data_IF_487262707895
#
_entry.id   IF_487262707895
#
_cell.length_a   1.000
_cell.length_b   1.000
_cell.length_c   1.000
_cell.angle_alpha   90.00
_cell.angle_beta   90.00
_cell.angle_gamma   90.00
#
_symmetry.space_group_name_H-M   'P 1'
#
loop_
_entity.id
_entity.type
_entity.pdbx_description
1 polymer ?
#
# COMPACT_ATOMS: atom_id res chain seq x y z
N UNK A 1 -17.74 2.05 28.50
CA UNK A 1 -18.52 1.83 27.61
C UNK A 1 -18.04 1.81 26.27
N UNK A 2 -17.27 -0.11 25.76
CA UNK A 2 -16.61 0.10 24.67
C UNK A 2 -17.77 -0.35 23.51
N UNK A 3 -17.86 0.83 23.11
CA UNK A 3 -18.41 0.60 21.90
C UNK A 3 -17.84 -0.52 20.49
N UNK A 4 -17.55 -1.47 20.69
CA UNK A 4 -17.06 -1.94 19.72
C UNK A 4 -18.11 -1.94 18.53
N UNK A 5 -17.45 -1.04 17.54
CA UNK A 5 -17.81 -1.03 16.31
C UNK A 5 -17.66 -2.52 15.29
N UNK A 6 -18.70 -2.60 15.15
CA UNK A 6 -18.61 -3.78 14.01
C UNK A 6 -17.45 -3.88 12.82
N UNK A 7 -16.79 -4.15 12.58
CA UNK A 7 -15.68 -3.93 11.52
C UNK A 7 -16.35 -4.76 10.47
N UNK A 8 -17.51 -4.33 9.51
CA UNK A 8 -17.86 -5.16 8.18
C UNK A 8 -16.94 -5.52 7.05
N UNK A 9 -16.62 -6.50 7.42
CA UNK A 9 -15.60 -7.25 6.06
C UNK A 9 -15.99 -7.07 4.76
N UNK A 10 -14.88 -6.36 3.47
CA UNK A 10 -15.59 -6.60 2.27
C UNK A 10 -15.93 -8.44 2.16
N UNK A 11 -16.49 -8.13 1.51
CA UNK A 11 -16.88 -10.24 1.15
C UNK A 11 -17.50 -10.27 -0.40
N UNK A 12 -17.02 -11.34 -0.69
CA UNK A 12 -17.23 -11.71 -2.39
C UNK A 12 -17.64 -13.37 -2.59
N UNK A 13 -18.87 -13.39 -3.11
CA UNK A 13 -19.54 -14.86 -3.12
C UNK A 13 -18.29 -15.33 -4.24
N UNK A 14 -17.82 -16.68 -3.58
CA UNK A 14 -16.82 -17.00 -5.03
C UNK A 14 -17.65 -18.68 -5.44
N UNK A 15 -18.37 -18.86 -4.87
CA UNK A 15 -19.47 -20.12 -5.78
C UNK A 15 -20.55 -18.57 -6.84
N UNK A 16 -20.68 -17.63 -7.42
CA UNK A 16 -21.07 -17.16 -8.15
C UNK A 16 -20.44 -16.71 -9.59
N UNK A 17 -18.87 -17.20 -9.18
CA UNK A 17 -17.75 -16.75 -9.89
C UNK A 17 -17.82 -18.01 -10.54
N UNK A 18 -18.25 -19.17 -10.86
CA UNK A 18 -17.46 -20.30 -11.17
C UNK A 18 -17.98 -20.40 -12.74
N UNK A 19 -19.39 -20.14 -13.48
CA UNK A 19 -19.41 -19.38 -14.80
C UNK A 19 -19.07 -17.90 -15.14
N UNK A 20 -18.64 -17.39 -14.18
CA UNK A 20 -18.93 -15.71 -14.68
C UNK A 20 -18.38 -15.46 -15.86
N UNK A 21 -18.87 -14.21 -16.66
CA UNK A 21 -17.53 -13.72 -17.52
C UNK A 21 -16.51 -12.84 -16.96
N UNK A 22 -15.35 -12.67 -17.79
CA UNK A 22 -14.26 -11.90 -17.29
C UNK A 22 -14.26 -10.65 -17.19
N UNK A 23 -15.94 -9.90 -17.33
CA UNK A 23 -16.26 -8.81 -17.20
C UNK A 23 -16.83 -8.48 -15.67
N UNK A 24 -17.21 -9.80 -15.14
CA UNK A 24 -17.91 -9.59 -13.77
C UNK A 24 -17.21 -9.26 -12.94
N UNK A 25 -15.48 -10.38 -13.02
CA UNK A 25 -14.52 -9.46 -12.12
C UNK A 25 -14.17 -8.43 -12.46
N UNK A 26 -14.11 -7.73 -13.71
CA UNK A 26 -13.53 -6.37 -14.04
C UNK A 26 -14.84 -5.51 -12.90
N UNK A 27 -15.90 -5.86 -12.82
CA UNK A 27 -16.52 -5.11 -12.11
C UNK A 27 -16.26 -5.17 -10.52
N UNK A 28 -16.52 -6.60 -10.06
CA UNK A 28 -16.11 -7.02 -8.55
C UNK A 28 -14.85 -6.19 -8.41
N UNK A 29 -13.81 -6.36 -9.06
CA UNK A 29 -12.42 -5.59 -8.71
C UNK A 29 -13.14 -3.88 -8.58
N UNK A 30 -13.54 -3.06 -9.39
CA UNK A 30 -13.64 -1.65 -9.31
C UNK A 30 -14.47 -1.62 -8.24
N UNK A 31 -15.62 -2.66 -7.49
CA UNK A 31 -16.05 -1.80 -6.09
C UNK A 31 -15.07 -2.68 -5.29
N UNK A 32 -14.41 -3.74 -4.89
CA UNK A 32 -13.50 -4.18 -3.91
C UNK A 32 -12.14 -2.90 -3.90
N UNK A 33 -11.42 -2.59 -4.82
CA UNK A 33 -10.49 -1.71 -4.74
C UNK A 33 -10.57 -0.99 -3.62
N UNK A 34 -11.71 -0.19 -3.91
CA UNK A 34 -11.84 1.36 -3.10
C UNK A 34 -12.11 0.77 -1.42
N UNK A 35 -12.29 -0.80 -1.10
CA UNK A 35 -12.53 -1.53 0.24
C UNK A 35 -10.94 -2.12 0.50
N UNK A 36 -10.51 -2.23 -0.33
CA UNK A 36 -9.06 -2.95 0.21
C UNK A 36 -8.04 -2.14 -0.26
N UNK A 37 -7.85 -1.08 -0.71
CA UNK A 37 -6.97 -0.77 -0.58
C UNK A 37 -6.51 0.39 0.64
N UNK A 38 -5.61 0.21 1.24
CA UNK A 38 -5.25 1.42 2.49
C UNK A 38 -5.47 2.58 2.33
N UNK A 39 -5.85 3.37 2.82
CA UNK A 39 -6.67 4.61 2.97
C UNK A 39 -5.60 6.04 3.29
N UNK A 40 -5.12 6.86 2.50
CA UNK A 40 -4.13 8.06 3.10
C UNK A 40 -5.25 8.46 4.47
N UNK A 41 -4.11 8.67 5.17
CA UNK A 41 -4.65 9.65 6.27
C UNK A 41 -5.28 9.03 7.37
N UNK A 42 -5.66 7.40 7.13
CA UNK A 42 -6.30 6.60 7.88
C UNK A 42 -5.71 5.30 8.41
N UNK A 43 -4.78 4.30 7.31
CA UNK A 43 -4.34 3.61 7.60
C UNK A 43 -2.85 3.67 7.63
N UNK A 44 -2.22 4.93 6.76
CA UNK A 44 -1.03 5.07 6.46
C UNK A 44 -0.90 6.83 6.23
N UNK A 45 0.28 7.70 6.25
CA UNK A 45 0.57 9.10 6.77
C UNK A 45 1.64 9.00 5.09
N UNK A 46 2.03 10.31 4.59
CA UNK A 46 2.72 10.31 3.53
C UNK A 46 3.78 11.01 3.61
N UNK A 47 4.86 11.01 3.71
CA UNK A 47 6.04 11.83 4.05
C UNK A 47 7.02 12.47 3.29
N UNK A 48 6.97 12.84 2.35
CA UNK A 48 7.55 12.86 1.14
C UNK A 48 8.36 13.65 0.85
N UNK A 49 9.00 14.61 1.99
CA UNK A 49 9.61 16.09 2.34
C UNK A 49 10.97 15.42 2.44
N UNK A 50 11.28 14.86 3.23
CA UNK A 50 12.48 14.50 3.60
C UNK A 50 13.16 13.54 1.91
N UNK A 51 14.42 13.89 2.19
CA UNK A 51 15.30 12.97 0.71
C UNK A 51 16.36 12.47 1.65
N UNK A 52 16.93 11.06 1.52
CA UNK A 52 17.69 10.79 2.51
C UNK A 52 19.05 11.34 1.63
N UNK A 53 19.57 11.07 2.61
CA UNK A 53 21.10 11.64 1.95
C UNK A 53 22.01 10.21 1.82
N UNK A 54 23.06 10.74 0.92
CA UNK A 54 23.85 9.94 0.34
C UNK A 54 25.01 9.55 1.43
N UNK A 55 25.87 8.85 1.94
CA UNK A 55 27.37 8.84 2.99
C UNK A 55 28.33 8.79 2.06
N UNK A 56 29.48 9.17 2.29
CA UNK A 56 30.60 8.84 1.95
C UNK A 56 30.72 7.42 1.35
N UNK A 57 31.32 7.17 0.27
CA UNK A 57 31.29 6.00 -0.84
C UNK A 57 30.07 5.26 -1.20
N UNK A 58 29.20 5.51 -0.57
CA UNK A 58 27.85 5.78 -1.70
C UNK A 58 27.57 6.10 -2.85
N UNK A 59 27.03 5.31 -3.76
CA UNK A 59 27.17 5.83 -5.16
C UNK A 59 25.51 5.31 -5.61
N UNK A 60 24.57 6.74 -5.84
CA UNK A 60 22.70 6.69 -6.38
C UNK A 60 23.06 6.14 -7.70
N UNK A 61 22.05 5.20 -7.24
CA UNK A 61 21.13 4.33 -8.67
C UNK A 61 20.04 5.30 -8.77
N UNK A 62 19.44 4.78 -7.49
CA UNK A 62 18.39 5.87 -8.22
C UNK A 62 16.86 6.40 -6.50
N UNK A 63 16.10 6.76 -6.95
CA UNK A 63 15.51 7.31 -5.58
C UNK A 63 13.93 6.46 -5.41
N UNK A 64 13.49 5.86 -4.90
CA UNK A 64 12.25 4.82 -4.45
C UNK A 64 11.06 5.42 -3.85
N UNK A 65 10.14 4.91 -3.26
CA UNK A 65 9.11 4.95 -2.20
C UNK A 65 9.73 3.99 -1.10
N UNK A 66 9.09 3.90 -0.11
CA UNK A 66 9.14 2.90 1.00
C UNK A 66 7.92 3.08 2.03
N UNK A 67 7.65 1.57 2.68
CA UNK A 67 6.79 1.80 2.93
C UNK A 67 7.21 1.36 4.44
N UNK A 68 7.37 2.21 5.85
CA UNK A 68 7.73 2.06 6.83
C UNK A 68 6.66 1.12 7.68
N UNK A 69 6.83 0.29 8.29
CA UNK A 69 5.84 -0.87 8.84
C UNK A 69 5.83 -0.15 10.47
N UNK A 70 6.92 0.53 11.11
CA UNK A 70 6.99 1.06 11.82
C UNK A 70 5.63 2.59 12.04
N UNK A 71 6.00 3.39 11.48
CA UNK A 71 5.57 4.63 11.48
C UNK A 71 3.88 4.71 10.57
N UNK A 72 4.25 3.19 9.74
CA UNK A 72 2.57 3.48 9.20
C UNK A 72 2.66 4.16 8.25
N UNK A 73 3.74 4.87 7.43
CA UNK A 73 3.61 5.77 6.80
C UNK A 73 4.89 5.55 4.60
N UNK A 74 4.49 6.17 4.25
CA UNK A 74 5.61 6.13 3.11
C UNK A 74 6.51 7.35 3.14
N UNK A 75 7.69 6.92 2.51
CA UNK A 75 8.62 7.72 2.89
C UNK A 75 8.87 7.43 1.14
N UNK A 76 10.17 8.74 1.29
CA UNK A 76 11.15 8.75 0.02
C UNK A 76 12.42 7.81 0.38
N UNK A 77 12.96 7.07 -0.33
CA UNK A 77 13.85 6.03 0.20
C UNK A 77 15.04 6.34 -1.41
N UNK A 78 15.98 5.72 -1.11
CA UNK A 78 17.21 5.65 -2.20
C UNK A 78 18.00 4.32 -2.04
N UNK A 79 17.75 3.90 -3.33
CA UNK A 79 18.96 3.10 -3.83
C UNK A 79 20.18 2.93 -4.09
N UNK A 80 21.27 2.90 -3.75
CA UNK A 80 22.09 3.44 -4.16
C UNK A 80 23.81 1.75 -3.73
N UNK A 81 24.64 2.09 -4.46
CA UNK A 81 25.79 1.17 -4.74
C UNK A 81 27.18 1.44 -3.72
N UNK A 82 27.62 0.51 -2.92
CA UNK A 82 28.85 1.00 -2.15
C UNK A 82 29.45 -0.61 -2.32
N UNK A 83 30.84 -0.18 -2.02
CA UNK A 83 31.79 -1.20 -2.22
C UNK A 83 31.76 -2.07 -0.90
N UNK A 84 31.95 -3.32 -0.59
CA UNK A 84 31.27 -3.93 0.29
C UNK A 84 32.39 -4.47 1.46
#
# INVERSE_FOLDING_TARGET
MNSQKEVIEPHVNYKDLLDAPPERFEEIAREMRQKLVPKINKDYKVYLKEVPELKEGEELITYTLSACPYCFSLLKAVIFKRDG
#
